data_IF_265001635113
#
_entry.id   IF_265001635113
#
_cell.length_a   1.000
_cell.length_b   1.000
_cell.length_c   1.000
_cell.angle_alpha   90.00
_cell.angle_beta   90.00
_cell.angle_gamma   90.00
#
_symmetry.space_group_name_H-M   'P 1'
#
loop_
_entity.id
_entity.type
_entity.pdbx_description
1 polymer ?
#
# COMPACT_ATOMS: atom_id res chain seq x y z
N UNK A 1 1.12 -22.75 0.50
CA UNK A 1 -0.20 -22.07 0.18
C UNK A 1 -0.48 -21.20 -0.14
N UNK A 2 -2.45 -21.25 -0.96
CA UNK A 2 -2.31 -20.28 -1.96
C UNK A 2 -2.36 -19.13 -0.69
N UNK A 3 -2.06 -18.15 -1.43
CA UNK A 3 -2.13 -16.79 -0.85
C UNK A 3 -3.62 -15.42 -1.63
N UNK A 4 -4.38 -14.97 -0.77
CA UNK A 4 -5.38 -13.92 -1.57
C UNK A 4 -5.47 -12.67 -1.40
N UNK A 5 -4.81 -11.89 -2.41
CA UNK A 5 -4.24 -10.40 -1.87
C UNK A 5 -5.40 -9.72 -3.32
N UNK A 6 -5.27 -8.33 -2.63
CA UNK A 6 -6.13 -7.42 -3.61
C UNK A 6 -5.67 -5.98 -3.57
N UNK A 7 -5.48 -5.41 -4.80
CA UNK A 7 -4.81 -4.22 -4.97
C UNK A 7 -5.81 -3.60 -5.57
N UNK A 8 -5.53 -2.02 -5.64
CA UNK A 8 -6.55 -0.86 -6.47
C UNK A 8 -5.54 -0.48 -7.50
N UNK A 9 -4.00 -0.66 -7.34
CA UNK A 9 -3.33 -0.39 -8.18
C UNK A 9 -2.26 -1.32 -8.83
N UNK A 10 -1.51 -2.17 -9.12
CA UNK A 10 -0.78 -3.10 -10.16
C UNK A 10 -0.17 -3.02 -11.01
N UNK A 11 1.32 -3.78 -10.98
CA UNK A 11 2.07 -3.66 -12.35
C UNK A 11 1.02 -3.97 -13.65
N UNK A 12 1.32 -2.62 -14.02
CA UNK A 12 2.41 -2.07 -14.68
C UNK A 12 2.83 -0.24 -14.09
N UNK A 13 1.51 -0.32 -12.85
CA UNK A 13 0.82 1.39 -12.60
C UNK A 13 2.60 1.29 -11.51
N UNK A 14 3.13 2.66 -11.98
CA UNK A 14 3.98 3.02 -11.10
C UNK A 14 3.87 3.65 -9.70
N UNK A 15 3.72 3.27 -8.69
CA UNK A 15 3.28 3.92 -7.25
C UNK A 15 4.82 3.48 -6.49
N UNK A 16 5.03 4.71 -5.54
CA UNK A 16 6.09 4.92 -4.84
C UNK A 16 6.70 3.67 -4.01
N UNK A 17 5.58 3.17 -3.41
CA UNK A 17 6.10 1.61 -2.34
C UNK A 17 5.61 0.23 -3.51
N UNK A 18 5.95 0.20 -4.99
CA UNK A 18 5.45 -0.60 -5.34
C UNK A 18 6.87 -1.75 -5.25
N UNK A 19 7.67 -1.42 -4.79
CA UNK A 19 8.66 -2.52 -4.76
C UNK A 19 8.65 -3.78 -3.45
N UNK A 20 8.15 -2.43 -2.12
CA UNK A 20 7.89 -3.19 -1.20
C UNK A 20 6.89 -4.66 -1.48
N UNK A 21 5.70 -4.37 -2.01
CA UNK A 21 4.77 -5.47 -2.44
C UNK A 21 5.27 -6.44 -3.41
N UNK A 22 6.42 -5.97 -4.77
CA UNK A 22 6.51 -7.10 -5.01
C UNK A 22 8.01 -8.06 -4.36
N UNK A 23 9.03 -7.63 -3.54
CA UNK A 23 9.41 -8.29 -2.72
C UNK A 23 9.01 -9.23 -1.99
N UNK A 24 7.90 -8.37 -0.97
CA UNK A 24 7.17 -9.99 -0.38
C UNK A 24 6.35 -10.52 -1.60
N UNK A 25 6.27 -10.54 -2.50
CA UNK A 25 5.51 -11.20 -2.88
C UNK A 25 6.35 -12.49 -3.79
N UNK A 26 7.47 -11.95 -4.15
CA UNK A 26 8.80 -12.85 -4.92
C UNK A 26 9.20 -13.81 -3.44
N UNK A 27 9.30 -13.16 -2.26
CA UNK A 27 9.85 -13.91 -1.31
C UNK A 27 8.90 -14.78 -0.67
N UNK A 28 7.84 -14.60 -0.72
CA UNK A 28 6.35 -15.70 -0.44
C UNK A 28 6.87 -16.82 -1.36
N UNK A 29 7.02 -16.53 -2.87
CA UNK A 29 6.92 -17.15 -4.10
C UNK A 29 8.26 -18.12 -3.74
N UNK A 30 9.46 -18.21 -3.86
CA UNK A 30 10.50 -18.37 -3.13
C UNK A 30 10.34 -19.38 -2.23
N UNK A 31 9.31 -19.02 -1.22
CA UNK A 31 9.06 -20.00 -0.01
C UNK A 31 8.37 -21.26 -0.33
N UNK A 32 7.87 -21.54 -1.58
CA UNK A 32 6.97 -22.40 -2.05
C UNK A 32 5.51 -21.98 -2.35
N UNK A 33 4.96 -20.50 -2.05
CA UNK A 33 3.54 -20.25 -2.23
C UNK A 33 3.30 -19.79 -3.50
N UNK A 34 1.66 -20.09 -3.86
CA UNK A 34 1.00 -19.15 -4.82
C UNK A 34 0.55 -18.36 -4.38
N UNK A 35 0.34 -17.08 -5.23
CA UNK A 35 -0.53 -15.84 -4.81
C UNK A 35 -1.23 -15.57 -6.15
N UNK A 36 -2.39 -15.12 -5.71
CA UNK A 36 -3.54 -14.95 -6.92
C UNK A 36 -4.41 -13.25 -6.06
N UNK A 37 -3.74 -12.39 -7.07
CA UNK A 37 -3.93 -10.97 -6.90
C UNK A 37 -5.28 -10.19 -7.81
N UNK A 38 -6.47 -9.86 -7.16
CA UNK A 38 -7.15 -9.28 -7.65
C UNK A 38 -7.38 -7.94 -7.87
N UNK A 39 -6.89 -7.66 -9.08
CA UNK A 39 -6.63 -5.60 -9.63
C UNK A 39 -7.52 -5.33 -10.57
N UNK A 40 -7.81 -4.20 -10.83
CA UNK A 40 -8.40 -3.15 -11.69
C UNK A 40 -7.48 -3.63 -12.65
N UNK A 41 -7.96 -3.30 -14.55
CA UNK A 41 -7.05 -3.07 -15.75
C UNK A 41 -5.96 -1.93 -14.96
N UNK A 42 -4.83 -1.42 -15.46
CA UNK A 42 -4.01 -0.30 -15.00
C UNK A 42 -4.91 0.81 -15.79
N UNK A 43 -4.23 1.96 -14.65
CA UNK A 43 -5.09 3.03 -15.45
C UNK A 43 -4.44 3.84 -14.92
N UNK A 44 -3.46 4.37 -13.99
CA UNK A 44 -2.94 5.66 -13.40
C UNK A 44 -1.34 5.46 -14.14
N UNK A 45 -0.48 6.57 -14.07
CA UNK A 45 0.57 6.95 -14.62
C UNK A 45 1.37 5.38 -15.34
N UNK A 46 0.38 5.59 -15.94
CA UNK A 46 0.74 4.06 -17.56
C UNK A 46 0.36 4.73 -18.86
N UNK A 47 1.42 4.70 -19.46
CA UNK A 47 1.63 5.50 -20.94
C UNK A 47 0.31 4.69 -21.73
N UNK A 48 0.03 4.96 -22.73
CA UNK A 48 -1.53 4.76 -23.91
C UNK A 48 -0.90 3.37 -24.58
N UNK A 49 0.06 3.12 -25.15
CA UNK A 49 1.06 2.06 -25.59
C UNK A 49 0.87 1.24 -24.47
N UNK A 50 1.08 1.06 -23.19
CA UNK A 50 1.54 0.15 -22.30
C UNK A 50 -0.20 -0.30 -21.91
N UNK A 51 -0.54 0.72 -21.82
CA UNK A 51 -2.01 0.45 -21.16
C UNK A 51 -2.76 -0.09 -21.97
N UNK A 52 -2.83 0.06 -23.39
CA UNK A 52 -3.39 -0.72 -24.26
C UNK A 52 -3.44 -2.52 -24.43
N UNK A 53 -2.27 -2.86 -23.92
CA UNK A 53 -1.69 -4.17 -24.31
C UNK A 53 -2.38 -5.35 -22.79
N UNK A 54 -2.80 -4.09 -21.87
CA UNK A 54 -3.55 -4.75 -20.49
C UNK A 54 -5.35 -4.34 -21.14
N UNK A 55 -6.05 -4.34 -21.94
CA UNK A 55 -6.61 -3.73 -22.10
C UNK A 55 -8.00 -5.03 -22.17
N UNK A 56 -7.44 -6.18 -22.87
CA UNK A 56 -8.09 -7.35 -22.61
C UNK A 56 -7.31 -8.98 -21.85
N UNK A 57 -6.63 -8.39 -21.13
CA UNK A 57 -5.84 -9.15 -20.46
C UNK A 57 -6.25 -9.25 -18.83
N UNK A 58 -6.78 -10.15 -19.49
CA UNK A 58 -8.02 -10.51 -17.89
C UNK A 58 -7.18 -11.24 -16.87
N UNK A 59 -5.90 -12.03 -17.52
CA UNK A 59 -5.71 -13.26 -16.05
C UNK A 59 -3.64 -12.72 -17.24
N UNK A 60 -3.06 -13.15 -16.34
CA UNK A 60 -1.72 -12.81 -16.51
C UNK A 60 -0.86 -13.91 -15.09
N UNK A 61 0.03 -14.86 -15.85
CA UNK A 61 0.62 -15.16 -14.68
C UNK A 61 2.18 -15.54 -14.98
N UNK A 62 2.62 -15.00 -13.68
CA UNK A 62 4.51 -15.83 -13.74
C UNK A 62 4.78 -16.52 -12.64
N UNK A 63 6.34 -16.35 -12.71
CA UNK A 63 6.76 -17.45 -12.18
C UNK A 63 6.25 -19.09 -11.62
N UNK A 64 5.91 -19.27 -12.71
CA UNK A 64 5.44 -20.82 -13.66
C UNK A 64 4.14 -20.93 -12.88
N UNK A 65 2.99 -20.11 -12.69
CA UNK A 65 1.90 -19.68 -12.59
C UNK A 65 1.76 -19.64 -10.80
N UNK A 66 2.92 -19.42 -10.26
CA UNK A 66 2.79 -19.39 -8.76
C UNK A 66 2.16 -17.83 -8.36
N UNK A 67 2.44 -17.33 -9.48
CA UNK A 67 1.65 -15.45 -9.34
C UNK A 67 0.63 -15.87 -10.34
N UNK A 68 -0.40 -15.24 -10.11
CA UNK A 68 -2.02 -15.09 -10.95
C UNK A 68 -2.32 -13.78 -10.39
N UNK A 69 -2.50 -12.76 -12.00
CA UNK A 69 -3.09 -11.44 -11.88
C UNK A 69 -4.49 -11.81 -12.53
N UNK A 70 -5.55 -11.43 -11.52
CA UNK A 70 -7.22 -11.56 -12.49
C UNK A 70 -7.11 -9.97 -12.19
N UNK A 71 -7.36 -9.54 -13.35
CA UNK A 71 -7.83 -7.95 -13.67
C UNK A 71 -9.25 -7.99 -13.79
N UNK A 72 -9.85 -7.08 -13.71
CA UNK A 72 -11.53 -6.30 -14.28
C UNK A 72 -11.35 -5.19 -15.04
N UNK A 73 -12.14 -4.61 -15.61
CA UNK A 73 -12.19 -3.25 -16.29
C UNK A 73 -12.49 -2.18 -14.83
N UNK A 74 -12.50 -1.33 -14.98
CA UNK A 74 -12.79 -0.54 -14.32
C UNK A 74 -12.58 1.47 -14.86
N UNK A 75 -13.30 2.11 -14.58
CA UNK A 75 -12.93 3.43 -15.31
C UNK A 75 -12.03 3.80 -14.90
N UNK A 76 -11.38 4.64 -14.98
CA UNK A 76 -9.82 5.53 -15.19
C UNK A 76 -10.20 6.53 -14.10
N UNK A 77 -8.52 6.93 -13.16
CA UNK A 77 -8.65 7.57 -12.46
C UNK A 77 -8.90 9.15 -12.53
N UNK A 78 -9.48 10.07 -12.11
CA UNK A 78 -10.00 11.46 -12.22
C UNK A 78 -9.12 11.84 -10.98
N UNK A 79 -8.83 13.01 -11.36
CA UNK A 79 -8.06 14.26 -10.31
C UNK A 79 -9.17 14.60 -9.27
N UNK A 80 -10.59 14.13 -9.68
CA UNK A 80 -11.55 14.74 -8.50
C UNK A 80 -11.55 13.68 -7.46
N UNK A 81 -11.41 14.06 -6.15
CA UNK A 81 -11.62 13.31 -4.80
C UNK A 81 -12.79 12.08 -4.95
N UNK A 82 -13.76 12.82 -5.03
CA UNK A 82 -14.95 12.38 -5.29
C UNK A 82 -15.49 10.73 -5.98
N UNK A 83 -14.85 11.38 -7.27
CA UNK A 83 -14.96 10.09 -8.07
C UNK A 83 -13.84 9.45 -7.45
N UNK A 84 -12.86 9.05 -7.34
CA UNK A 84 -11.89 8.62 -6.89
C UNK A 84 -12.41 7.91 -5.52
N UNK A 85 -12.86 8.30 -4.67
CA UNK A 85 -13.63 7.73 -3.66
C UNK A 85 -14.71 6.35 -3.86
N UNK A 86 -15.51 6.79 -5.07
CA UNK A 86 -16.84 5.99 -5.92
C UNK A 86 -15.92 5.07 -6.46
N UNK A 87 -14.69 5.46 -7.50
CA UNK A 87 -13.89 4.42 -7.82
C UNK A 87 -13.18 3.13 -6.86
N UNK A 88 -12.76 3.14 -5.49
CA UNK A 88 -12.30 2.65 -4.71
C UNK A 88 -13.61 1.57 -4.02
N UNK A 89 -14.86 2.37 -3.87
CA UNK A 89 -16.35 1.81 -3.14
C UNK A 89 -16.12 0.31 -4.62
N UNK A 90 -16.69 0.53 -5.90
CA UNK A 90 -16.74 -0.10 -6.84
C UNK A 90 -15.96 -0.88 -6.89
N UNK A 91 -14.20 -0.59 -6.65
CA UNK A 91 -13.53 -1.14 -7.00
C UNK A 91 -13.36 -2.54 -5.73
N UNK A 92 -13.49 -2.30 -4.43
CA UNK A 92 -13.84 -3.38 -3.80
C UNK A 92 -14.91 -4.05 -3.83
N UNK A 93 -16.29 -3.83 -4.36
CA UNK A 93 -17.57 -4.32 -4.59
C UNK A 93 -16.79 -5.51 -5.44
N UNK A 94 -16.59 -5.21 -6.97
CA UNK A 94 -15.84 -6.40 -7.72
C UNK A 94 -14.70 -7.04 -7.06
N UNK A 95 -14.03 -6.56 -6.23
CA UNK A 95 -12.80 -7.80 -5.75
C UNK A 95 -13.36 -8.78 -4.83
N UNK A 96 -14.26 -7.61 -3.97
CA UNK A 96 -15.36 -8.80 -2.95
C UNK A 96 -15.85 -9.93 -4.10
N UNK A 97 -16.54 -9.79 -4.86
CA UNK A 97 -17.20 -10.51 -5.39
C UNK A 97 -16.42 -11.85 -6.23
N UNK A 98 -15.51 -11.14 -7.06
CA UNK A 98 -14.25 -11.64 -7.26
C UNK A 98 -13.91 -12.92 -6.17
N UNK A 99 -13.69 -12.06 -5.30
CA UNK A 99 -12.36 -12.98 -4.13
C UNK A 99 -13.33 -14.14 -3.65
N UNK A 100 -14.70 -13.64 -3.45
CA UNK A 100 -15.43 -14.84 -2.93
C UNK A 100 -15.66 -15.56 -3.65
N UNK A 101 -15.11 -16.24 -5.09
CA UNK A 101 -15.49 -16.53 -5.95
C UNK A 101 -14.09 -17.46 -5.96
N UNK A 102 -13.22 -16.97 -5.58
CA UNK A 102 -11.33 -18.19 -5.76
C UNK A 102 -12.05 -19.36 -4.74
N UNK A 103 -11.12 -20.32 -5.15
CA UNK A 103 -10.95 -21.84 -4.47
C UNK A 103 -9.88 -21.75 -3.55
N UNK A 104 -9.63 -22.51 -2.60
CA UNK A 104 -8.62 -23.03 -2.14
C UNK A 104 -7.62 -22.00 -1.43
N UNK A 105 -8.20 -20.90 -0.69
CA UNK A 105 -7.61 -20.14 -0.15
C UNK A 105 -7.19 -20.44 0.96
N UNK A 106 -5.77 -20.17 1.40
CA UNK A 106 -5.65 -20.67 2.82
C UNK A 106 -5.15 -19.49 3.93
N UNK A 107 -4.83 -18.45 2.93
CA UNK A 107 -4.36 -17.23 3.75
C UNK A 107 -4.78 -15.90 2.75
N UNK A 108 -5.12 -14.48 3.72
CA UNK A 108 -5.43 -13.60 3.06
C UNK A 108 -4.77 -12.51 3.23
N UNK A 109 -3.77 -11.92 2.28
CA UNK A 109 -2.80 -10.79 2.52
C UNK A 109 -3.47 -9.27 2.06
N UNK A 110 -3.71 -8.28 3.34
CA UNK A 110 -4.56 -7.18 3.16
C UNK A 110 -3.36 -6.06 3.50
N UNK A 111 -2.60 -5.03 2.11
CA UNK A 111 -2.38 -4.16 2.23
C UNK A 111 -3.26 -2.78 3.27
N UNK A 112 -2.76 -1.55 3.56
CA UNK A 112 -3.55 -0.38 4.04
C UNK A 112 -4.36 0.33 3.28
N UNK A 113 -3.43 0.49 1.86
CA UNK A 113 -4.05 1.16 0.73
C UNK A 113 -4.78 0.90 -0.42
N UNK A 114 -6.11 1.58 -0.36
CA UNK A 114 -7.25 2.40 0.47
C UNK A 114 -7.30 2.00 1.56
N UNK A 115 -7.42 2.30 3.05
CA UNK A 115 -8.18 1.92 3.85
C UNK A 115 -9.22 0.98 4.11
N UNK A 116 -10.47 1.23 3.21
CA UNK A 116 -10.77 0.14 2.79
C UNK A 116 -10.60 -1.63 2.49
N UNK A 117 -9.44 -1.51 1.81
CA UNK A 117 -8.90 -2.90 1.62
C UNK A 117 -9.28 -4.05 2.81
N UNK A 118 -8.80 -3.49 4.44
CA UNK A 118 -9.26 -4.37 5.45
C UNK A 118 -10.81 -4.85 5.54
N UNK A 119 -11.48 -3.75 5.63
CA UNK A 119 -12.45 -3.83 5.66
C UNK A 119 -13.45 -5.30 4.40
N UNK A 120 -12.40 -5.12 3.16
CA UNK A 120 -12.99 -6.17 2.11
C UNK A 120 -12.27 -7.76 2.50
N UNK A 121 -10.97 -7.44 2.72
CA UNK A 121 -10.76 -8.70 3.48
C UNK A 121 -11.19 -9.39 4.12
N UNK A 122 -11.53 -8.77 5.49
CA UNK A 122 -12.54 -9.19 6.76
C UNK A 122 -13.61 -9.58 5.99
N UNK A 123 -14.46 -8.91 5.00
CA UNK A 123 -15.19 -10.01 4.46
C UNK A 123 -15.43 -10.89 4.16
N UNK A 124 -14.01 -10.74 2.89
CA UNK A 124 -14.02 -12.21 2.14
C UNK A 124 -13.86 -13.30 2.97
N UNK A 125 -12.31 -12.64 4.03
CA UNK A 125 -12.46 -13.95 5.10
C UNK A 125 -13.60 -14.64 5.77
N UNK A 126 -14.63 -13.95 5.92
CA UNK A 126 -16.08 -14.28 6.79
C UNK A 126 -16.24 -14.98 5.93
N UNK A 127 -16.67 -14.77 4.59
CA UNK A 127 -17.43 -15.55 3.10
C UNK A 127 -16.40 -16.80 3.01
N UNK A 128 -14.97 -17.18 2.99
CA UNK A 128 -14.59 -18.03 2.76
C UNK A 128 -14.66 -18.86 3.74
N UNK A 129 -14.55 -18.36 4.68
CA UNK A 129 -14.14 -19.17 6.05
C UNK A 129 -15.55 -20.21 6.08
N UNK A 130 -16.67 -19.34 6.56
CA UNK A 130 -17.57 -20.58 6.16
C UNK A 130 -18.06 -21.29 4.82
N UNK A 131 -17.78 -20.89 3.96
CA UNK A 131 -17.15 -21.44 2.60
C UNK A 131 -16.84 -22.84 2.99
N UNK A 132 -15.72 -22.40 3.37
CA UNK A 132 -14.86 -24.24 3.55
C UNK A 132 -14.61 -24.91 4.64
N UNK A 133 -15.72 -24.16 5.70
CA UNK A 133 -15.60 -24.99 6.72
C UNK A 133 -14.71 -24.73 7.93
N UNK A 134 -13.81 -24.23 7.69
CA UNK A 134 -12.71 -23.80 8.43
C UNK A 134 -12.14 -22.32 8.18
N UNK A 135 -11.80 -22.00 9.28
CA UNK A 135 -11.32 -20.46 9.39
C UNK A 135 -9.71 -20.02 8.14
N UNK A 136 -10.19 -18.92 7.87
CA UNK A 136 -8.95 -18.36 6.78
C UNK A 136 -8.46 -17.13 7.49
N UNK A 137 -7.18 -17.24 7.80
CA UNK A 137 -6.33 -16.66 8.39
C UNK A 137 -6.27 -15.09 7.42
N UNK A 138 -6.20 -13.39 8.38
CA UNK A 138 -6.00 -12.32 7.79
C UNK A 138 -4.99 -12.01 8.04
N UNK A 139 -3.49 -11.49 7.48
CA UNK A 139 -2.54 -10.95 7.64
C UNK A 139 -2.97 -9.24 7.32
N UNK A 140 -2.83 -8.25 8.28
CA UNK A 140 -3.05 -6.99 7.37
C UNK A 140 -1.25 -6.41 7.30
N UNK A 141 -1.20 -5.72 6.78
CA UNK A 141 -0.26 -4.73 6.71
C UNK A 141 -0.27 -2.99 6.60
N UNK A 142 0.12 -2.98 7.62
CA UNK A 142 -0.36 -1.34 7.89
C UNK A 142 1.27 -0.43 7.86
N UNK A 143 0.92 0.52 6.72
CA UNK A 143 1.71 1.22 6.20
C UNK A 143 1.30 2.56 6.62
N UNK A 144 0.32 3.19 6.91
CA UNK A 144 -0.56 4.39 7.10
C UNK A 144 -2.06 3.85 8.08
N UNK A 145 -1.77 5.07 9.58
CA UNK A 145 -2.82 4.95 10.28
C UNK A 145 -3.66 5.74 9.85
N UNK A 146 -4.57 4.81 8.98
CA UNK A 146 -6.38 5.70 9.11
C UNK A 146 -7.21 5.71 9.78
N UNK A 147 -7.79 6.70 10.18
CA UNK A 147 -7.74 8.18 9.71
C UNK A 147 -6.63 9.66 10.44
N UNK A 148 -6.08 8.54 11.58
CA UNK A 148 -5.15 9.28 12.04
C UNK A 148 -3.91 10.34 11.31
N UNK A 149 -3.87 9.96 9.96
CA UNK A 149 -2.76 10.33 9.11
C UNK A 149 -3.97 11.41 8.24
N UNK A 150 -5.28 11.60 8.02
CA UNK A 150 -5.82 12.59 7.90
C UNK A 150 -6.40 13.71 8.83
N UNK A 151 -6.05 13.37 9.98
CA UNK A 151 -5.90 14.43 11.18
C UNK A 151 -4.54 15.27 10.85
N UNK A 152 -3.65 14.99 10.45
CA UNK A 152 -1.87 15.08 10.73
C UNK A 152 -1.87 15.78 9.50
N UNK A 153 -2.96 15.75 8.22
CA UNK A 153 -2.49 16.33 6.74
C UNK A 153 -3.39 17.60 7.13
N UNK A 154 -4.19 17.99 8.17
CA UNK A 154 -5.25 18.97 8.84
C UNK A 154 -6.48 18.52 7.04
N UNK A 155 -6.77 17.37 7.00
CA UNK A 155 -7.81 17.13 5.64
C UNK A 155 -9.51 17.03 6.80
N UNK A 156 -9.25 16.42 8.46
CA UNK A 156 -9.93 16.53 9.25
C UNK A 156 -9.73 16.98 10.27
N UNK A 157 -10.88 17.04 11.25
CA UNK A 157 -10.32 16.86 12.77
C UNK A 157 -10.39 15.70 13.64
N UNK A 158 -10.41 15.56 14.56
CA UNK A 158 -10.61 14.78 15.57
C UNK A 158 -12.10 14.67 15.80
N UNK A 159 -12.89 13.44 16.20
CA UNK A 159 -14.12 13.70 16.63
C UNK A 159 -15.37 14.31 15.24
N UNK A 160 -14.67 14.45 14.44
CA UNK A 160 -15.69 14.75 13.22
C UNK A 160 -16.12 13.11 12.71
N UNK A 161 -17.17 13.68 11.83
CA UNK A 161 -18.10 12.62 10.92
C UNK A 161 -16.89 11.75 10.13
N UNK A 162 -16.30 12.25 9.60
CA UNK A 162 -15.54 11.72 8.47
C UNK A 162 -14.30 10.48 9.65
N UNK A 163 -13.92 11.70 10.58
CA UNK A 163 -13.02 10.94 11.95
C UNK A 163 -13.18 9.48 12.32
N UNK A 164 -14.70 9.80 12.48
CA UNK A 164 -15.67 8.37 13.54
C UNK A 164 -15.79 7.24 12.06
N UNK A 165 -16.03 7.91 11.26
CA UNK A 165 -16.61 6.83 9.85
C UNK A 165 -14.85 6.37 9.82
N UNK A 166 -13.65 6.65 9.96
CA UNK A 166 -12.29 6.34 9.72
C UNK A 166 -12.13 5.25 10.41
N UNK A 167 -12.59 5.52 12.06
CA UNK A 167 -12.46 4.84 13.45
C UNK A 167 -13.19 3.28 13.09
N UNK A 168 -14.30 3.37 12.67
CA UNK A 168 -15.20 2.30 12.26
C UNK A 168 -14.97 1.33 11.09
N UNK A 169 -14.22 2.34 10.34
CA UNK A 169 -13.16 1.08 8.95
C UNK A 169 -11.72 0.78 9.86
N UNK A 170 -11.36 1.45 10.47
CA UNK A 170 -10.36 1.03 11.30
C UNK A 170 -10.03 -0.05 12.17
N UNK A 171 -11.31 -0.09 13.30
CA UNK A 171 -11.56 -0.89 14.06
C UNK A 171 -12.04 -2.33 13.71
N UNK A 172 -13.10 -2.31 12.68
CA UNK A 172 -13.49 -3.04 12.02
C UNK A 172 -12.33 -3.86 11.40
N UNK A 173 -11.35 -3.30 10.74
CA UNK A 173 -9.88 -3.95 10.29
C UNK A 173 -9.23 -4.50 11.08
N UNK A 174 -8.49 -4.21 12.77
CA UNK A 174 -8.00 -4.78 13.18
C UNK A 174 -9.17 -5.89 14.43
N UNK A 175 -9.86 -5.23 14.40
CA UNK A 175 -10.56 -6.80 14.72
C UNK A 175 -10.88 -8.01 14.09
N UNK A 176 -11.13 -7.67 12.37
CA UNK A 176 -10.90 -8.73 11.16
C UNK A 176 -9.58 -9.38 11.41
N UNK A 177 -8.36 -8.75 11.35
CA UNK A 177 -7.19 -9.25 11.29
C UNK A 177 -6.91 -10.41 12.53
N UNK A 178 -6.30 -11.49 12.14
CA UNK A 178 -5.15 -12.06 13.14
C UNK A 178 -3.74 -11.73 13.29
N UNK A 179 -2.72 -11.56 12.27
CA UNK A 179 -2.01 -10.60 12.60
C UNK A 179 -1.67 -9.46 11.70
N UNK A 180 -1.39 -8.33 12.41
CA UNK A 180 -0.77 -7.25 11.75
C UNK A 180 0.61 -6.85 12.20
N UNK A 181 0.76 -6.00 10.92
CA UNK A 181 2.56 -6.26 10.20
C UNK A 181 2.64 -4.73 10.58
N UNK A 182 3.16 -4.42 11.35
CA UNK A 182 3.65 -2.21 11.07
C UNK A 182 5.02 -1.96 11.06
N UNK A 183 4.83 -0.93 10.28
CA UNK A 183 6.64 -0.22 10.05
C UNK A 183 7.52 0.24 11.23
N UNK A 184 6.83 0.23 12.14
CA UNK A 184 7.38 1.21 13.06
C UNK A 184 6.80 1.00 14.69
N UNK A 185 7.76 1.25 15.60
CA UNK A 185 7.26 1.01 16.86
C UNK A 185 6.16 1.80 17.39
N UNK A 186 6.40 2.75 16.86
CA UNK A 186 5.34 4.11 17.26
C UNK A 186 3.72 3.78 16.48
N UNK A 187 4.10 3.40 15.52
CA UNK A 187 2.77 2.43 15.20
C UNK A 187 2.24 1.61 15.94
N UNK A 188 3.25 0.76 16.24
CA UNK A 188 3.01 -0.25 17.34
C UNK A 188 2.16 0.43 18.32
N UNK A 189 2.85 1.46 18.99
CA UNK A 189 2.03 2.31 20.53
C UNK A 189 0.65 2.56 20.12
N UNK A 190 0.64 3.25 18.87
CA UNK A 190 -0.90 4.14 18.31
C UNK A 190 -1.56 2.89 18.27
N UNK A 191 -1.19 1.82 17.52
CA UNK A 191 -2.48 0.91 18.14
C UNK A 191 -2.91 -0.17 19.18
N UNK A 192 -1.95 -0.22 20.02
CA UNK A 192 -1.79 -0.68 21.25
C UNK A 192 -2.37 0.56 22.11
N UNK A 193 -2.66 1.59 22.10
CA UNK A 193 -3.62 2.62 22.70
C UNK A 193 -5.13 2.48 21.99
N UNK A 194 -4.83 1.86 21.13
CA UNK A 194 -6.62 1.73 20.39
C UNK A 194 -6.99 0.62 20.56
N UNK A 195 -6.09 -0.17 21.55
CA UNK A 195 -7.19 -1.95 22.12
C UNK A 195 -6.68 -2.94 21.31
N UNK A 196 -5.90 -2.96 20.42
CA UNK A 196 -5.32 -4.10 19.54
C UNK A 196 -4.30 -5.06 20.25
N UNK A 197 -4.65 -6.07 20.33
CA UNK A 197 -3.92 -7.17 21.51
C UNK A 197 -2.41 -7.20 21.10
N UNK A 198 -1.87 -6.94 21.88
CA UNK A 198 0.04 -6.87 21.22
C UNK A 198 0.01 -8.36 20.87
N UNK A 199 -0.41 -9.14 21.14
CA UNK A 199 0.45 -10.93 20.34
C UNK A 199 0.00 -10.54 19.02
N UNK A 200 -0.99 -9.93 18.48
CA UNK A 200 -1.51 -9.56 16.80
C UNK A 200 -0.74 -8.89 16.09
N UNK A 201 0.86 -7.93 16.82
CA UNK A 201 1.23 -7.43 15.96
C UNK A 201 2.90 -7.25 16.08
N UNK A 202 3.37 -7.72 14.56
CA UNK A 202 5.04 -7.76 14.43
C UNK A 202 5.04 -6.19 13.92
N UNK A 203 6.42 -5.88 14.34
CA UNK A 203 6.99 -4.80 13.41
C UNK A 203 7.91 -5.22 13.09
N UNK A 204 7.87 -5.17 11.24
CA UNK A 204 8.80 -5.07 10.34
C UNK A 204 8.74 -4.26 9.64
N UNK A 205 9.55 -3.21 9.82
CA UNK A 205 9.83 -1.65 8.83
C UNK A 205 10.03 -2.22 7.38
N UNK A 206 10.16 -1.17 6.81
CA UNK A 206 10.01 -1.22 5.29
C UNK A 206 11.99 -1.04 5.29
N UNK A 207 11.91 -1.59 3.55
CA UNK A 207 13.23 -2.20 2.99
C UNK A 207 13.76 -1.58 2.32
N UNK A 208 15.18 -1.69 1.40
CA UNK A 208 15.74 -1.32 0.66
C UNK A 208 16.56 -2.28 -0.14
N UNK A 209 16.66 -2.54 -1.56
CA UNK A 209 17.42 -3.42 -1.65
C UNK A 209 19.09 -2.72 -1.59
N UNK A 210 19.51 -3.44 -0.71
CA UNK A 210 21.33 -2.86 -0.63
C UNK A 210 22.34 -3.11 -2.04
N UNK A 211 21.86 -3.98 -2.52
CA UNK A 211 22.54 -4.68 -3.97
C UNK A 211 22.31 -3.61 -4.99
N UNK A 212 21.25 -2.82 -4.98
CA UNK A 212 20.88 -2.11 -6.12
C UNK A 212 20.80 -0.50 -5.26
N UNK A 213 21.13 -0.33 -4.15
CA UNK A 213 21.00 1.12 -4.04
C UNK A 213 22.37 1.00 -2.59
N UNK A 214 23.37 1.49 -2.93
CA UNK A 214 24.81 1.51 -2.39
C UNK A 214 25.38 3.33 -2.31
N UNK A 215 26.24 3.46 -1.48
CA UNK A 215 26.38 4.89 -1.09
C UNK A 215 27.73 4.52 -2.23
N UNK A 216 27.31 5.71 -3.09
CA UNK A 216 28.27 6.64 -3.99
C UNK A 216 29.05 7.32 -3.31
N UNK A 217 30.41 7.69 -3.10
CA UNK A 217 31.83 8.17 -2.91
C UNK A 217 31.01 9.57 -3.61
N UNK A 218 31.03 11.04 -2.75
CA UNK A 218 30.87 12.44 -3.00
C UNK A 218 31.43 12.91 -4.35
N UNK A 219 33.16 12.68 -4.20
CA UNK A 219 33.55 12.56 -5.95
C UNK A 219 32.98 12.19 -6.50
N UNK A 220 32.97 10.99 -6.62
CA UNK A 220 32.42 10.10 -7.96
C UNK A 220 31.01 10.64 -7.98
N UNK A 221 29.87 11.46 -7.09
CA UNK A 221 28.57 11.71 -7.27
C UNK A 221 28.70 12.71 -8.66
N UNK A 222 28.03 12.23 -9.85
CA UNK A 222 28.01 13.13 -11.34
C UNK A 222 26.82 14.01 -11.29
N UNK A 223 25.72 13.95 -9.97
CA UNK A 223 24.60 14.69 -9.90
C UNK A 223 25.62 16.31 -9.68
N UNK A 224 26.78 16.47 -8.40
CA UNK A 224 26.96 17.63 -8.20
C UNK A 224 26.93 18.41 -9.59
N UNK A 225 28.16 17.93 -10.57
CA UNK A 225 28.62 18.56 -11.83
C UNK A 225 26.99 18.97 -13.14
N UNK A 226 25.96 17.71 -12.47
CA UNK A 226 24.83 18.35 -13.63
C UNK A 226 24.16 19.22 -13.19
N UNK A 227 24.10 19.83 -11.91
CA UNK A 227 23.34 20.54 -11.19
C UNK A 227 24.02 21.78 -11.05
N UNK A 228 25.48 21.77 -11.12
CA UNK A 228 26.25 22.75 -10.87
C UNK A 228 26.59 23.13 -9.39
N UNK A 229 26.80 22.12 -8.78
CA UNK A 229 26.55 22.37 -7.21
C UNK A 229 27.71 22.27 -6.27
N UNK A 230 28.52 23.27 -5.94
CA UNK A 230 29.76 23.55 -4.91
C UNK A 230 29.41 22.06 -4.45
N UNK A 231 30.94 20.82 -4.83
CA UNK A 231 30.68 19.69 -3.99
C UNK A 231 31.36 19.59 -2.71
N UNK A 232 31.86 20.98 -2.21
CA UNK A 232 32.75 21.51 -1.08
C UNK A 232 31.39 21.59 0.04
N UNK A 233 30.08 22.34 -0.72
CA UNK A 233 29.09 22.33 0.53
C UNK A 233 28.40 21.39 1.49
N UNK A 234 28.41 21.87 2.31
CA UNK A 234 26.62 21.35 3.34
C UNK A 234 25.44 21.12 2.00
N UNK A 235 25.05 20.15 1.70
CA UNK A 235 23.84 19.93 0.68
C UNK A 235 22.75 19.65 1.84
N UNK A 236 21.33 19.57 1.85
CA UNK A 236 19.72 19.42 2.43
C UNK A 236 19.33 18.80 1.18
N UNK A 237 18.98 17.47 0.97
CA UNK A 237 18.38 17.17 0.13
C UNK A 237 16.81 16.46 0.44
N UNK A 238 15.72 16.92 -0.20
CA UNK A 238 14.69 16.52 0.16
C UNK A 238 14.26 16.36 -1.29
N UNK A 239 14.26 14.39 -1.03
CA UNK A 239 13.61 13.17 -2.51
C UNK A 239 12.12 13.23 -2.08
N UNK A 240 10.87 13.60 -2.73
CA UNK A 240 9.57 13.29 -2.67
C UNK A 240 8.86 13.78 -2.93
N UNK A 241 6.90 13.86 -3.13
CA UNK A 241 6.32 14.45 -3.16
C UNK A 241 6.24 15.86 -2.46
N UNK A 242 6.10 17.10 -3.08
CA UNK A 242 5.74 18.47 -2.51
C UNK A 242 4.30 18.38 -2.06
N UNK A 243 3.53 17.68 -0.90
CA UNK A 243 2.30 18.01 -0.61
C UNK A 243 2.41 18.59 1.20
N UNK A 244 1.19 19.11 1.31
CA UNK A 244 0.58 19.72 2.63
C UNK A 244 1.67 18.92 3.28
N UNK A 245 0.93 17.86 3.65
CA UNK A 245 1.94 16.73 5.00
C UNK A 245 3.12 16.63 4.87
N UNK A 246 3.73 16.80 3.92
CA UNK A 246 5.49 17.03 4.46
C UNK A 246 6.14 18.18 4.80
N UNK A 247 5.40 19.16 4.97
CA UNK A 247 6.21 20.24 5.81
C UNK A 247 6.97 21.30 5.31
N UNK A 248 7.18 20.98 3.80
CA UNK A 248 8.46 21.19 3.13
C UNK A 248 8.81 23.06 3.44
N UNK A 249 7.70 23.84 3.36
CA UNK A 249 7.57 25.29 4.30
C UNK A 249 8.47 25.25 5.76
N UNK A 250 7.97 24.46 6.63
CA UNK A 250 9.27 24.32 7.27
C UNK A 250 10.71 24.71 7.33
N UNK A 251 10.81 23.46 6.29
CA UNK A 251 12.44 23.30 5.40
C UNK A 251 12.94 24.66 4.95
N UNK A 252 12.44 25.17 4.42
CA UNK A 252 12.26 27.02 3.68
C UNK A 252 12.77 27.72 4.61
N UNK A 253 11.67 28.06 5.85
CA UNK A 253 11.86 28.61 7.21
C UNK A 253 13.16 28.33 7.73
N UNK A 254 13.58 27.21 7.65
CA UNK A 254 14.63 26.84 8.60
C UNK A 254 15.81 27.21 8.02
N UNK A 255 15.77 27.21 6.54
CA UNK A 255 17.01 27.15 5.90
C UNK A 255 17.11 28.97 5.76
N UNK A 256 16.68 29.56 5.81
CA UNK A 256 16.30 30.85 5.80
C UNK A 256 16.84 31.48 7.36
N UNK A 257 17.12 30.72 8.04
CA UNK A 257 17.65 30.95 9.34
C UNK A 257 19.12 30.41 9.72
N UNK A 258 19.92 29.69 9.22
CA UNK A 258 21.03 29.60 8.86
C UNK A 258 22.12 30.28 7.87
N UNK A 259 22.61 31.05 8.69
CA UNK A 259 23.78 31.95 8.54
C UNK A 259 24.90 31.17 7.52
N UNK A 260 25.10 31.51 6.49
CA UNK A 260 26.40 31.33 5.78
C UNK A 260 27.70 30.96 6.12
#
# INVERSE_FOLDING_TARGET
MNILKFSVYYYPEQISSAHLTYDIEEALIKAGHKIIIIAPMPSRNVPDDLRSKYRNLKVETKYDGALTIRRFRMFKEGKNPLIRAIRYILCNAIQYIKGCREKNIDLLFAGSTPPTQGVLCGKVKKKLSKKYGRKIPLIYNLQDVFPDSLVSAGMTSQGSLLWRLGRKIENYTYSSADKIIVISNDIKKNILSKGVPANKIDVIPNWINTDEVHHVQRKENGLFDELGIDSGKFIIVYAGNLGSAQGIDTFIEAAKQIDD
#
